data_IF_728321815151
#
_entry.id   IF_728321815151
#
_cell.length_a   1.000
_cell.length_b   1.000
_cell.length_c   1.000
_cell.angle_alpha   90.00
_cell.angle_beta   90.00
_cell.angle_gamma   90.00
#
_symmetry.space_group_name_H-M   'P 1'
#
loop_
_entity.id
_entity.type
_entity.pdbx_description
1 polymer ?
#
# COMPACT_ATOMS: atom_id res chain seq x y z
N UNK A 1 -0.52 -2.81 -20.03
CA UNK A 1 -1.54 -2.93 -18.41
C UNK A 1 -0.03 -1.96 -17.46
N UNK A 2 -0.90 -1.02 -16.64
CA UNK A 2 0.31 -0.20 -15.25
C UNK A 2 0.50 -1.30 -15.05
N UNK A 3 1.91 -0.97 -14.25
CA UNK A 3 2.89 -1.86 -13.05
C UNK A 3 3.26 -0.97 -12.09
N UNK A 4 3.31 -1.70 -10.73
CA UNK A 4 3.91 -1.00 -9.70
C UNK A 4 5.36 -1.78 -9.25
N UNK A 5 5.86 -1.21 -8.89
CA UNK A 5 7.62 -1.57 -8.18
C UNK A 5 6.73 -1.38 -6.66
N UNK A 6 7.51 -2.29 -5.08
CA UNK A 6 7.80 -1.96 -4.31
C UNK A 6 8.74 -1.39 -3.58
N UNK A 7 9.01 -1.06 -3.05
CA UNK A 7 10.21 -0.53 -1.76
C UNK A 7 10.30 -1.77 -1.23
N UNK A 8 12.00 -1.70 -1.24
CA UNK A 8 12.04 -2.62 0.09
C UNK A 8 11.44 -2.90 1.43
N UNK A 9 11.46 -1.50 2.07
CA UNK A 9 10.15 -1.26 3.31
C UNK A 9 8.93 -1.82 2.35
N UNK A 10 8.45 -1.42 1.82
CA UNK A 10 7.00 -1.92 1.31
C UNK A 10 7.17 -3.03 1.04
N UNK A 11 8.27 -3.97 0.37
CA UNK A 11 8.13 -5.54 0.77
C UNK A 11 8.27 -6.17 1.78
N UNK A 12 9.11 -5.76 2.75
CA UNK A 12 9.04 -5.96 4.17
C UNK A 12 7.62 -5.86 5.05
N UNK A 13 7.25 -4.26 4.39
CA UNK A 13 5.86 -4.49 5.04
C UNK A 13 4.75 -5.43 4.66
N UNK A 14 4.97 -5.90 3.52
CA UNK A 14 4.11 -6.71 2.44
C UNK A 14 3.73 -8.07 3.66
N UNK A 15 5.13 -8.80 3.72
CA UNK A 15 5.28 -9.72 4.30
C UNK A 15 4.90 -9.72 5.57
N UNK A 16 5.47 -8.76 6.27
CA UNK A 16 4.97 -8.81 8.06
C UNK A 16 3.38 -8.96 7.67
N UNK A 17 2.93 -8.31 7.23
CA UNK A 17 1.47 -8.19 7.26
C UNK A 17 0.58 -9.58 7.06
N UNK A 18 1.48 -10.29 6.00
CA UNK A 18 0.85 -11.44 5.69
C UNK A 18 1.19 -12.65 6.79
N UNK A 19 2.61 -12.76 7.46
CA UNK A 19 2.53 -13.45 8.63
C UNK A 19 1.58 -13.11 9.84
N UNK A 20 1.31 -11.56 10.08
CA UNK A 20 0.33 -11.25 11.17
C UNK A 20 -0.91 -11.58 10.79
N UNK A 21 -1.37 -12.00 9.60
CA UNK A 21 -2.79 -12.30 9.30
C UNK A 21 -2.68 -13.83 9.44
N UNK A 22 -1.81 -14.74 9.36
CA UNK A 22 -1.59 -16.00 9.41
C UNK A 22 -1.62 -16.50 11.08
N UNK A 23 -1.08 -15.60 11.50
CA UNK A 23 -0.75 -15.79 13.06
C UNK A 23 -2.18 -15.51 13.35
N UNK A 24 -2.71 -14.44 13.09
CA UNK A 24 -3.94 -13.84 14.14
C UNK A 24 -5.52 -14.43 13.45
N UNK A 25 -5.32 -14.75 12.13
CA UNK A 25 -6.37 -15.26 11.55
C UNK A 25 -6.93 -16.42 10.78
N UNK A 26 -5.61 -16.61 10.46
CA UNK A 26 -5.51 -18.18 9.81
C UNK A 26 -4.87 -18.16 8.30
N UNK A 27 -4.09 -18.70 8.24
CA UNK A 27 -3.77 -18.75 6.14
C UNK A 27 -4.42 -18.37 5.11
N UNK A 28 -5.99 -19.03 5.13
CA UNK A 28 -6.78 -18.73 3.94
C UNK A 28 -7.22 -17.45 3.95
N UNK A 29 -7.82 -16.38 5.53
CA UNK A 29 -8.02 -15.32 5.40
C UNK A 29 -6.70 -14.37 4.93
N UNK A 30 -5.51 -14.82 5.22
CA UNK A 30 -4.30 -13.72 5.15
C UNK A 30 -4.22 -13.76 3.29
N UNK A 31 -4.37 -15.42 2.83
CA UNK A 31 -4.52 -15.18 1.54
C UNK A 31 -5.07 -14.23 0.97
N UNK A 32 -6.35 -14.52 0.91
CA UNK A 32 -7.26 -13.55 0.37
C UNK A 32 -6.98 -12.50 0.82
N UNK A 33 -6.67 -11.75 1.85
CA UNK A 33 -6.33 -10.55 2.08
C UNK A 33 -5.12 -9.74 1.36
N UNK A 34 -4.04 -10.75 0.88
CA UNK A 34 -2.70 -10.46 0.46
C UNK A 34 -3.11 -10.27 -1.30
N UNK A 35 -4.24 -11.43 -1.48
CA UNK A 35 -4.40 -11.43 -3.23
C UNK A 35 -5.41 -9.75 -3.32
N UNK A 36 -6.43 -9.23 -2.85
CA UNK A 36 -6.98 -8.14 -2.26
C UNK A 36 -6.36 -7.01 -2.44
N UNK A 37 -5.32 -6.86 -1.52
CA UNK A 37 -4.32 -5.89 -1.74
C UNK A 37 -3.10 -6.02 -2.55
N UNK A 38 -3.08 -7.04 -3.44
CA UNK A 38 -2.16 -6.77 -4.57
C UNK A 38 -3.34 -6.40 -5.61
N UNK A 39 -4.58 -6.61 -5.97
CA UNK A 39 -5.44 -6.34 -6.94
C UNK A 39 -5.66 -4.56 -6.51
N UNK A 40 -5.69 -4.20 -5.17
CA UNK A 40 -5.58 -2.76 -4.78
C UNK A 40 -4.31 -1.82 -5.71
N UNK A 41 -2.74 -2.54 -5.55
CA UNK A 41 -2.05 -1.69 -5.78
C UNK A 41 -2.31 -1.99 -7.49
N UNK A 42 -2.15 -2.79 -7.93
CA UNK A 42 -2.93 -2.71 -9.82
C UNK A 42 -3.81 -1.36 -9.84
N UNK A 43 -4.61 -1.97 -9.63
CA UNK A 43 -5.50 -0.29 -9.64
C UNK A 43 -5.09 0.56 -9.05
N UNK A 44 -4.42 1.17 -8.20
CA UNK A 44 -3.43 2.11 -8.02
C UNK A 44 -2.60 2.60 -9.07
N UNK A 45 -2.04 1.62 -9.87
CA UNK A 45 -0.94 1.81 -10.79
C UNK A 45 -1.51 2.09 -12.34
N UNK A 46 -2.98 1.36 -11.99
CA UNK A 46 -3.38 1.70 -13.55
C UNK A 46 -4.23 3.47 -13.38
N UNK A 47 -4.56 4.08 -12.31
CA UNK A 47 -5.12 5.20 -11.97
C UNK A 47 -4.40 5.84 -10.55
N UNK A 48 -3.28 6.05 -10.84
CA UNK A 48 -2.58 6.50 -10.02
C UNK A 48 -3.16 7.97 -9.39
N UNK A 49 -3.55 8.85 -10.79
CA UNK A 49 -3.85 10.22 -10.39
C UNK A 49 -5.48 10.45 -9.92
N UNK A 50 -6.31 9.61 -9.52
CA UNK A 50 -7.23 9.59 -10.25
C UNK A 50 -8.13 9.67 -8.94
N UNK A 51 -7.31 9.42 -7.85
CA UNK A 51 -7.64 9.42 -6.60
C UNK A 51 -7.47 10.80 -5.70
N UNK A 52 -8.24 11.35 -5.27
CA UNK A 52 -8.19 12.85 -4.44
C UNK A 52 -7.24 12.34 -3.14
N UNK A 53 -5.73 12.19 -3.52
CA UNK A 53 -4.84 11.82 -2.29
C UNK A 53 -4.65 12.97 -1.42
N UNK A 54 -3.88 12.57 -0.53
CA UNK A 54 -3.93 13.43 1.00
C UNK A 54 -2.46 14.05 0.42
N UNK A 55 -2.68 15.26 -0.62
CA UNK A 55 -1.01 15.75 -0.82
C UNK A 55 -0.03 16.26 0.04
N UNK A 56 -0.61 15.55 1.35
CA UNK A 56 0.41 16.84 2.22
C UNK A 56 0.96 16.33 3.61
N UNK A 57 1.49 14.93 3.15
CA UNK A 57 2.66 14.40 4.37
C UNK A 57 3.97 14.45 3.35
N UNK A 58 3.85 14.85 2.53
CA UNK A 58 5.28 14.65 1.87
C UNK A 58 5.08 14.81 0.11
N UNK A 59 6.18 15.71 -0.07
CA UNK A 59 5.78 16.26 -1.64
C UNK A 59 5.70 14.70 -2.48
N UNK A 60 5.00 14.67 -3.10
CA UNK A 60 4.53 13.86 -4.20
C UNK A 60 4.05 12.23 -3.81
N UNK A 61 4.18 12.44 -2.30
CA UNK A 61 3.54 11.07 -1.91
C UNK A 61 1.75 11.21 -1.46
N UNK A 62 1.47 10.01 -1.71
CA UNK A 62 -0.48 9.41 -2.52
C UNK A 62 -0.59 8.71 -1.74
N UNK A 63 -1.35 8.67 -1.10
CA UNK A 63 -1.91 7.93 -0.09
C UNK A 63 -3.58 7.09 -0.12
N UNK A 64 -3.57 5.92 -0.20
CA UNK A 64 -4.92 5.20 -0.80
C UNK A 64 -4.66 4.38 0.65
N UNK A 65 -6.30 3.62 0.51
CA UNK A 65 -6.76 2.91 1.79
C UNK A 65 -6.88 1.74 1.16
N UNK A 66 -6.54 0.36 1.75
CA UNK A 66 -7.32 -0.87 1.80
C UNK A 66 -7.66 -1.45 2.95
N UNK A 67 -8.83 -1.55 3.62
CA UNK A 67 -9.05 -2.11 4.41
C UNK A 67 -8.45 -1.33 5.92
N UNK A 68 -7.73 -2.01 6.48
CA UNK A 68 -6.68 -1.52 7.46
C UNK A 68 -5.39 -1.52 7.85
N UNK A 69 -5.04 -1.10 6.42
CA UNK A 69 -3.76 -0.45 5.86
C UNK A 69 -3.88 0.56 4.81
N UNK A 70 -3.05 1.40 5.24
CA UNK A 70 -2.58 2.40 4.33
C UNK A 70 -1.45 2.09 3.21
N UNK A 71 -1.28 2.81 1.96
CA UNK A 71 -0.39 2.39 0.73
C UNK A 71 -0.44 4.09 0.53
N UNK A 72 0.79 3.86 0.96
CA UNK A 72 1.83 5.17 0.16
C UNK A 72 2.74 5.06 -0.79
N UNK A 73 2.37 5.94 -1.74
CA UNK A 73 3.05 5.59 -2.87
C UNK A 73 3.51 7.18 -3.60
N UNK A 74 4.27 7.10 -4.75
CA UNK A 74 5.16 8.42 -5.36
C UNK A 74 4.96 7.56 -7.15
N UNK A 75 4.28 8.90 -7.39
CA UNK A 75 4.54 8.51 -8.79
C UNK A 75 5.93 9.87 -9.80
N UNK A 76 6.12 8.97 -10.30
CA UNK A 76 7.31 9.42 -10.88
C UNK A 76 6.81 9.47 -12.59
N UNK A 77 7.33 10.62 -13.37
CA UNK A 77 6.91 10.54 -14.67
C UNK A 77 7.74 9.47 -15.81
N UNK A 78 6.95 8.81 -16.56
CA UNK A 78 7.59 8.00 -17.78
C UNK A 78 7.95 6.40 -16.13
N UNK A 79 7.86 6.35 -15.42
CA UNK A 79 7.84 4.92 -14.36
C UNK A 79 6.83 4.67 -13.66
N UNK A 80 7.33 2.95 -13.79
CA UNK A 80 5.68 2.93 -12.91
C UNK A 80 5.66 3.48 -11.56
N UNK A 81 4.39 3.25 -10.82
CA UNK A 81 4.08 3.85 -9.34
C UNK A 81 5.17 2.90 -8.66
N UNK A 82 5.44 3.63 -7.72
CA UNK A 82 6.49 2.64 -6.85
C UNK A 82 5.85 3.04 -4.84
N UNK A 83 5.29 1.33 -5.16
CA UNK A 83 4.73 1.72 -3.64
C UNK A 83 5.51 1.82 -2.48
N UNK A 84 5.79 3.33 -1.66
CA UNK A 84 6.62 3.10 -0.82
C UNK A 84 6.97 2.64 0.59
N UNK A 85 5.11 2.66 1.22
CA UNK A 85 5.11 1.83 2.36
C UNK A 85 3.70 1.47 2.49
N UNK A 86 3.35 0.24 3.03
CA UNK A 86 1.93 -0.37 3.36
C UNK A 86 2.11 0.04 4.81
N UNK A 87 1.10 0.79 5.47
CA UNK A 87 1.60 0.69 6.99
C UNK A 87 -0.13 0.64 7.67
N UNK A 88 0.05 -0.20 8.71
CA UNK A 88 -1.55 -0.32 9.41
C UNK A 88 -1.97 1.23 9.74
N UNK A 89 -3.27 1.59 9.54
CA UNK A 89 -3.69 2.21 9.88
C UNK A 89 -3.49 3.33 10.91
N UNK A 90 -3.60 2.33 11.99
CA UNK A 90 -3.08 2.70 13.57
C UNK A 90 -1.62 3.31 13.41
N UNK A 91 -0.83 2.58 12.49
CA UNK A 91 0.51 3.87 12.81
C UNK A 91 0.22 5.50 11.63
N UNK A 92 -0.56 5.64 11.06
CA UNK A 92 -0.75 6.91 10.30
C UNK A 92 -1.26 7.83 11.69
N UNK A 93 -1.94 7.29 12.25
CA UNK A 93 -2.30 8.30 13.45
C UNK A 93 -0.62 8.76 14.36
N UNK A 94 -0.33 7.82 14.45
CA UNK A 94 0.74 8.13 15.56
C UNK A 94 2.22 8.68 14.53
N UNK A 95 2.31 8.31 13.35
CA UNK A 95 3.23 8.85 12.44
C UNK A 95 3.05 10.22 12.26
N UNK A 96 1.57 10.90 12.41
CA UNK A 96 1.02 12.39 12.17
C UNK A 96 1.12 12.95 13.05
N UNK A 97 1.46 12.22 13.95
CA UNK A 97 1.52 13.32 15.38
C UNK A 97 2.63 13.41 16.12
#
# INVERSE_FOLDING_TARGET
MAQYVLSQEADEDFARLFEYGIDNFGANKSIAYSKGLKKRLSGIAENPLDWQGVDSIRNNYHIRVYRNHSIYYVVENKKPVRIVRILHKENILTSLN
#
